data_IF_187307323261
#
_entry.id   IF_187307323261
#
_cell.length_a   1.000
_cell.length_b   1.000
_cell.length_c   1.000
_cell.angle_alpha   90.00
_cell.angle_beta   90.00
_cell.angle_gamma   90.00
#
_symmetry.space_group_name_H-M   'P 1'
#
loop_
_entity.id
_entity.type
_entity.pdbx_description
1 polymer ?
#
# COMPACT_ATOMS: atom_id res chain seq x y z
N UNK A 1 11.08 -20.45 30.13
CA UNK A 1 11.58 -21.22 29.54
C UNK A 1 12.39 -20.38 28.60
N UNK A 2 13.57 -20.42 28.29
CA UNK A 2 14.32 -19.61 27.50
C UNK A 2 14.40 -20.62 26.34
N UNK A 3 13.70 -20.01 25.12
CA UNK A 3 13.71 -20.78 23.65
C UNK A 3 14.84 -19.83 23.12
N UNK A 4 15.76 -20.38 22.73
CA UNK A 4 16.80 -19.69 21.89
C UNK A 4 16.06 -19.69 20.18
N UNK A 5 15.94 -18.39 19.67
CA UNK A 5 14.93 -18.64 18.36
C UNK A 5 15.85 -18.21 17.63
N UNK A 6 17.13 -18.78 16.24
CA UNK A 6 18.29 -18.40 15.51
C UNK A 6 17.53 -18.87 14.14
N UNK A 7 17.53 -17.90 13.07
CA UNK A 7 17.52 -17.93 11.67
C UNK A 7 19.01 -18.07 11.13
N UNK A 8 19.51 -18.58 10.26
CA UNK A 8 20.89 -18.91 9.84
C UNK A 8 20.56 -19.27 8.18
N UNK A 9 20.79 -18.24 7.20
CA UNK A 9 20.75 -18.54 6.11
C UNK A 9 22.16 -17.31 5.19
N UNK A 10 22.27 -18.30 4.03
CA UNK A 10 23.19 -17.29 3.30
C UNK A 10 22.25 -17.53 1.50
N UNK A 11 21.68 -16.20 1.52
CA UNK A 11 21.09 -16.34 0.04
C UNK A 11 21.62 -14.69 -1.09
N UNK A 12 21.80 -14.83 -2.45
CA UNK A 12 21.76 -14.10 -3.73
C UNK A 12 21.09 -13.21 -3.71
N UNK A 13 21.01 -12.32 -3.53
CA UNK A 13 19.92 -10.84 -4.24
C UNK A 13 20.34 -9.87 -5.57
N UNK A 14 20.32 -10.83 -6.30
CA UNK A 14 21.03 -10.50 -7.66
C UNK A 14 19.67 -9.38 -8.27
N UNK A 15 20.47 -8.48 -8.77
CA UNK A 15 19.91 -6.63 -9.32
C UNK A 15 20.12 -6.40 -10.48
N UNK A 16 19.54 -5.99 -12.02
CA UNK A 16 19.98 -6.12 -13.12
C UNK A 16 18.88 -5.17 -13.45
N UNK A 17 19.49 -4.01 -14.50
CA UNK A 17 18.73 -3.32 -15.07
C UNK A 17 19.04 -2.59 -16.55
N UNK A 18 18.60 -2.47 -17.31
CA UNK A 18 18.64 -2.08 -18.89
C UNK A 18 18.05 -1.28 -19.03
N UNK A 19 18.55 0.69 -19.90
CA UNK A 19 17.85 1.61 -19.85
C UNK A 19 18.07 1.68 -21.45
N UNK A 20 16.98 1.94 -22.11
CA UNK A 20 17.44 2.32 -23.70
C UNK A 20 17.21 3.38 -23.74
N UNK A 21 17.14 4.52 -24.45
CA UNK A 21 17.01 5.31 -24.70
C UNK A 21 16.49 5.66 -26.20
N UNK A 22 15.21 5.87 -26.66
CA UNK A 22 14.34 5.72 -27.50
C UNK A 22 14.87 6.70 -28.37
N UNK A 23 14.59 7.84 -27.67
CA UNK A 23 14.95 9.19 -28.18
C UNK A 23 14.73 10.60 -26.63
N UNK A 24 15.29 11.98 -27.10
CA UNK A 24 15.50 12.66 -25.51
C UNK A 24 14.02 12.72 -25.24
N UNK A 25 13.21 12.17 -25.56
CA UNK A 25 11.77 12.24 -24.90
C UNK A 25 11.02 10.64 -24.08
N UNK A 26 11.82 9.89 -24.76
CA UNK A 26 11.15 8.46 -24.37
C UNK A 26 12.41 7.45 -24.08
N UNK A 27 12.05 6.69 -23.12
CA UNK A 27 13.26 5.74 -22.55
C UNK A 27 12.01 4.07 -22.35
N UNK A 28 13.18 2.97 -22.62
CA UNK A 28 12.45 1.85 -22.14
C UNK A 28 13.25 1.54 -21.09
N UNK A 29 12.92 0.88 -19.92
CA UNK A 29 13.78 0.34 -18.63
C UNK A 29 12.78 -1.07 -18.60
N UNK A 30 13.83 -1.92 -18.64
CA UNK A 30 14.05 -3.31 -18.50
C UNK A 30 14.65 -3.61 -16.59
N UNK A 31 13.79 -4.13 -15.88
CA UNK A 31 14.07 -4.20 -14.26
C UNK A 31 14.30 -5.65 -13.78
N UNK A 32 15.37 -6.35 -13.41
CA UNK A 32 14.94 -7.38 -13.06
C UNK A 32 15.76 -7.78 -11.47
N UNK A 33 14.68 -7.69 -9.79
CA UNK A 33 15.34 -8.05 -8.92
C UNK A 33 15.09 -9.16 -7.99
N UNK A 34 15.94 -9.38 -6.89
CA UNK A 34 15.51 -10.14 -6.10
C UNK A 34 15.85 -9.41 -4.59
N UNK A 35 15.03 -9.60 -3.90
CA UNK A 35 14.57 -8.79 -2.51
C UNK A 35 14.32 -10.15 -1.37
N UNK A 36 14.35 -9.83 -0.35
CA UNK A 36 14.22 -10.41 1.08
C UNK A 36 13.44 -9.19 1.65
N UNK A 37 12.51 -9.61 2.51
CA UNK A 37 11.98 -8.71 3.09
C UNK A 37 11.23 -9.29 4.34
N UNK A 38 12.24 -8.86 5.50
CA UNK A 38 12.46 -9.66 6.88
C UNK A 38 10.82 -9.16 7.54
N UNK A 39 10.94 -10.21 8.71
CA UNK A 39 9.67 -10.14 9.59
C UNK A 39 9.80 -8.91 10.84
N UNK A 40 9.02 -8.43 10.58
CA UNK A 40 9.17 -7.20 11.99
C UNK A 40 9.18 -8.31 13.33
N UNK A 41 9.50 -7.57 14.47
CA UNK A 41 9.51 -7.97 15.90
C UNK A 41 8.47 -8.54 15.92
N UNK A 42 6.95 -7.89 15.88
CA UNK A 42 5.56 -8.07 16.20
C UNK A 42 5.21 -9.37 15.62
N UNK A 43 5.81 -8.84 14.28
CA UNK A 43 5.24 -10.55 13.48
C UNK A 43 5.67 -11.98 14.42
N UNK A 44 7.02 -12.19 15.21
CA UNK A 44 7.67 -12.91 15.21
C UNK A 44 7.22 -12.90 17.13
N UNK A 45 6.54 -11.90 17.86
CA UNK A 45 6.29 -12.31 18.94
C UNK A 45 5.30 -13.74 19.73
N UNK A 46 6.00 -14.65 20.61
CA UNK A 46 4.86 -15.25 20.86
C UNK A 46 3.93 -15.36 21.36
N UNK A 47 4.02 -14.21 22.16
CA UNK A 47 3.39 -14.11 23.66
C UNK A 47 1.93 -13.61 23.17
N UNK A 48 0.48 -13.97 23.32
CA UNK A 48 -0.35 -13.78 22.83
C UNK A 48 -0.99 -12.52 23.32
N UNK A 49 -1.25 -11.61 22.71
CA UNK A 49 -2.02 -9.93 23.00
C UNK A 49 -4.01 -10.13 22.63
N UNK A 50 -4.16 -9.58 24.11
CA UNK A 50 -5.58 -9.34 23.40
C UNK A 50 -5.98 -8.17 22.60
N UNK A 51 -6.02 -8.32 21.14
CA UNK A 51 -6.68 -7.31 20.51
C UNK A 51 -8.26 -6.76 20.71
N UNK A 52 -8.80 -7.62 21.16
CA UNK A 52 -10.36 -7.07 21.00
C UNK A 52 -10.91 -8.70 22.51
N UNK A 53 -12.33 -8.52 22.70
CA UNK A 53 -12.58 -9.40 23.45
C UNK A 53 -12.69 -10.35 22.49
N UNK A 54 -13.20 -11.16 21.60
CA UNK A 54 -13.17 -12.40 21.21
C UNK A 54 -12.04 -12.61 20.01
N UNK A 55 -10.78 -11.86 20.30
CA UNK A 55 -9.50 -12.06 19.45
C UNK A 55 -7.98 -11.99 20.08
N UNK A 56 -7.58 -13.11 19.98
CA UNK A 56 -5.88 -13.01 20.41
C UNK A 56 -5.28 -12.67 19.30
N UNK A 57 -4.25 -12.09 19.23
CA UNK A 57 -3.10 -11.86 18.27
C UNK A 57 -1.69 -11.90 18.86
N UNK A 58 -0.88 -13.09 18.15
CA UNK A 58 0.04 -13.72 18.37
C UNK A 58 1.10 -13.97 17.03
N UNK A 59 2.78 -13.80 17.24
CA UNK A 59 3.25 -13.92 16.36
C UNK A 59 3.58 -15.38 16.31
N UNK A 60 4.73 -15.69 15.46
CA UNK A 60 5.72 -16.90 15.22
C UNK A 60 6.82 -16.72 14.61
N UNK A 61 7.84 -17.12 16.19
CA UNK A 61 8.95 -17.08 16.25
C UNK A 61 10.09 -17.67 14.67
N UNK A 62 9.08 -18.60 14.42
CA UNK A 62 9.88 -19.37 13.32
C UNK A 62 9.50 -18.80 11.94
N UNK A 63 9.21 -17.73 11.73
CA UNK A 63 8.92 -17.15 10.42
C UNK A 63 10.04 -16.85 9.53
N UNK A 64 10.20 -17.55 8.54
CA UNK A 64 10.65 -17.32 7.66
C UNK A 64 10.68 -15.97 6.81
N UNK A 65 11.88 -15.11 6.66
CA UNK A 65 11.60 -13.97 5.66
C UNK A 65 10.88 -14.16 4.20
N UNK A 66 10.35 -12.95 3.95
CA UNK A 66 9.76 -13.39 2.11
C UNK A 66 11.00 -13.25 1.16
N UNK A 67 10.96 -13.84 0.34
CA UNK A 67 11.35 -13.57 -0.98
C UNK A 67 11.05 -13.41 -2.39
N UNK A 68 11.54 -12.39 -2.56
CA UNK A 68 10.33 -11.35 -4.18
C UNK A 68 11.39 -11.10 -4.78
N UNK A 69 11.28 -12.31 -6.53
CA UNK A 69 11.54 -12.13 -7.16
C UNK A 69 10.85 -11.25 -8.02
N UNK A 70 11.32 -9.73 -8.61
CA UNK A 70 10.60 -9.37 -9.39
C UNK A 70 10.96 -8.42 -11.09
N UNK A 71 10.22 -8.97 -12.07
CA UNK A 71 10.73 -8.57 -13.36
C UNK A 71 9.49 -7.58 -14.18
N UNK A 72 10.08 -6.26 -14.82
CA UNK A 72 9.42 -5.05 -14.98
C UNK A 72 10.10 -4.57 -16.27
N UNK A 73 8.99 -4.35 -16.90
CA UNK A 73 9.60 -3.67 -18.30
C UNK A 73 8.66 -2.09 -18.28
N UNK A 74 8.99 -0.81 -18.52
CA UNK A 74 8.64 0.07 -18.31
C UNK A 74 8.97 1.32 -19.35
N UNK A 75 7.96 1.47 -19.79
CA UNK A 75 7.88 2.85 -20.53
C UNK A 75 7.85 4.24 -20.20
N UNK A 76 8.59 5.31 -20.01
CA UNK A 76 8.58 6.63 -19.54
C UNK A 76 8.01 7.99 -21.02
N UNK A 77 7.51 8.29 -20.86
CA UNK A 77 7.34 9.47 -21.92
C UNK A 77 7.64 10.81 -21.34
N UNK A 78 8.37 11.94 -21.67
CA UNK A 78 8.49 12.95 -21.24
C UNK A 78 8.17 14.28 -22.62
N UNK A 79 7.37 15.15 -22.06
CA UNK A 79 7.18 16.58 -23.28
C UNK A 79 7.89 17.37 -22.88
N UNK A 80 8.21 18.09 -23.81
CA UNK A 80 8.81 19.60 -23.67
C UNK A 80 8.14 20.99 -22.76
N UNK A 81 6.72 20.11 -22.40
CA UNK A 81 6.15 21.40 -21.98
C UNK A 81 6.57 20.58 -20.10
N UNK A 82 6.68 19.65 -19.61
CA UNK A 82 6.87 19.10 -18.07
C UNK A 82 5.84 18.45 -17.79
N UNK A 83 5.48 17.49 -18.97
CA UNK A 83 4.04 16.48 -18.98
C UNK A 83 4.71 14.95 -18.57
N UNK A 84 4.32 13.75 -18.37
CA UNK A 84 5.24 12.61 -18.71
C UNK A 84 4.28 12.13 -17.90
N UNK A 85 4.52 10.55 -19.02
CA UNK A 85 3.38 9.35 -18.99
C UNK A 85 4.09 8.37 -18.63
N UNK A 86 3.57 7.10 -17.95
CA UNK A 86 4.73 5.71 -17.53
C UNK A 86 3.94 5.04 -17.83
N UNK A 87 4.13 4.02 -18.29
CA UNK A 87 3.81 2.61 -18.32
C UNK A 87 4.53 1.37 -18.18
N UNK A 88 3.84 0.40 -16.74
CA UNK A 88 4.82 -0.36 -16.57
C UNK A 88 4.14 -1.67 -16.52
N UNK A 89 4.80 -2.53 -17.22
CA UNK A 89 4.10 -4.34 -16.98
C UNK A 89 5.07 -5.08 -16.25
N UNK A 90 4.24 -5.91 -14.87
CA UNK A 90 5.17 -6.71 -13.90
C UNK A 90 4.46 -8.00 -13.57
N UNK A 91 5.71 -8.75 -13.51
CA UNK A 91 5.67 -10.18 -12.73
C UNK A 91 6.22 -10.33 -11.19
N UNK A 92 5.52 -10.03 -10.65
CA UNK A 92 6.43 -10.67 -9.29
C UNK A 92 5.86 -11.90 -8.25
N UNK A 93 6.62 -12.37 -7.83
CA UNK A 93 6.21 -13.52 -7.03
C UNK A 93 6.84 -13.77 -5.56
N UNK A 94 6.44 -13.72 -4.67
CA UNK A 94 6.57 -13.98 -3.22
C UNK A 94 6.73 -15.40 -3.03
N UNK A 95 8.16 -15.92 -2.41
CA UNK A 95 8.16 -17.19 -2.04
C UNK A 95 8.03 -16.47 0.00
N UNK A 96 7.70 -17.77 0.60
CA UNK A 96 7.58 -17.71 1.96
C UNK A 96 6.91 -16.58 2.11
N UNK A 97 5.59 -16.11 1.54
CA UNK A 97 4.26 -15.69 1.82
C UNK A 97 3.91 -15.53 3.56
N UNK A 98 3.76 -14.54 4.03
CA UNK A 98 3.71 -13.90 5.57
C UNK A 98 2.56 -13.48 5.42
N UNK A 99 0.93 -14.20 5.51
CA UNK A 99 0.00 -13.77 5.70
C UNK A 99 -0.88 -14.34 7.47
N UNK A 100 -1.40 -13.01 7.92
CA UNK A 100 -2.51 -13.22 8.60
C UNK A 100 -3.55 -13.87 8.56
N UNK A 101 -3.32 -15.32 9.40
CA UNK A 101 -4.50 -16.14 9.23
C UNK A 101 -5.13 -16.41 11.15
N UNK A 102 -6.52 -17.19 10.86
CA UNK A 102 -7.01 -16.92 11.86
C UNK A 102 -7.40 -18.87 12.46
N UNK A 103 -7.20 -19.32 13.53
CA UNK A 103 -7.30 -20.17 13.85
C UNK A 103 -8.57 -20.20 15.49
N UNK A 104 -9.37 -20.92 15.26
CA UNK A 104 -9.98 -21.65 16.31
C UNK A 104 -9.32 -21.29 17.97
N UNK A 105 -9.71 -20.74 18.96
CA UNK A 105 -8.86 -20.67 20.01
C UNK A 105 -9.65 -21.58 20.93
N UNK A 106 -10.77 -21.08 21.44
CA UNK A 106 -12.25 -21.67 21.92
C UNK A 106 -12.93 -21.06 21.50
N UNK A 107 -14.21 -22.03 21.39
CA UNK A 107 -15.90 -21.73 21.32
C UNK A 107 -15.95 -20.10 20.76
N UNK A 108 -15.43 -18.91 21.35
CA UNK A 108 -15.68 -17.34 21.18
C UNK A 108 -14.80 -17.28 20.88
N UNK A 109 -13.50 -17.55 21.37
CA UNK A 109 -12.06 -17.05 21.01
C UNK A 109 -11.14 -17.17 19.42
N UNK A 110 -11.07 -16.60 18.77
CA UNK A 110 -10.19 -16.55 17.61
C UNK A 110 -8.74 -16.20 17.99
N UNK A 111 -7.79 -17.22 17.61
CA UNK A 111 -6.27 -17.16 17.52
C UNK A 111 -5.77 -16.52 16.16
N UNK A 112 -5.36 -15.03 16.29
CA UNK A 112 -5.03 -14.78 14.86
C UNK A 112 -3.15 -14.80 14.79
N UNK A 113 -2.94 -15.73 13.85
CA UNK A 113 -1.30 -15.66 13.85
C UNK A 113 -0.71 -15.14 12.66
N UNK A 114 0.25 -14.94 12.54
CA UNK A 114 1.16 -14.24 11.16
C UNK A 114 1.93 -16.17 11.04
N UNK A 115 1.48 -16.40 9.65
CA UNK A 115 1.97 -17.73 9.07
C UNK A 115 3.16 -17.52 8.03
N UNK A 116 4.23 -18.40 7.63
CA UNK A 116 4.01 -18.92 6.18
C UNK A 116 3.27 -19.44 5.77
N UNK A 117 2.30 -18.88 4.77
CA UNK A 117 1.27 -19.77 4.34
C UNK A 117 1.66 -20.43 2.84
N UNK A 118 2.63 -20.04 1.76
CA UNK A 118 3.33 -20.64 0.82
C UNK A 118 3.89 -19.60 -0.40
N UNK A 119 3.22 -19.40 -1.40
CA UNK A 119 3.46 -17.97 -2.38
C UNK A 119 2.50 -17.54 -2.76
N UNK A 120 2.75 -16.56 -3.21
CA UNK A 120 1.87 -15.40 -4.08
C UNK A 120 2.86 -14.76 -5.57
N UNK A 121 1.64 -15.26 -6.21
CA UNK A 121 2.29 -14.44 -7.70
C UNK A 121 1.12 -13.27 -8.10
N UNK A 122 2.02 -12.13 -8.30
CA UNK A 122 1.17 -10.84 -9.01
C UNK A 122 1.90 -10.58 -11.08
N UNK A 123 0.78 -10.65 -11.45
CA UNK A 123 0.81 -10.00 -12.86
C UNK A 123 -0.06 -8.70 -13.25
N UNK A 124 0.97 -8.04 -13.43
CA UNK A 124 0.09 -6.69 -13.88
C UNK A 124 0.27 -5.43 -14.34
N UNK A 125 0.15 -4.04 -14.73
CA UNK A 125 0.45 -3.11 -15.24
C UNK A 125 -0.11 -2.06 -14.43
N UNK A 126 0.54 -0.89 -14.54
CA UNK A 126 0.74 0.70 -14.07
C UNK A 126 0.78 1.84 -15.27
N UNK A 127 -0.40 2.11 -15.26
CA UNK A 127 -0.50 3.43 -16.09
C UNK A 127 -0.71 4.80 -15.37
N UNK A 128 0.30 5.90 -15.84
CA UNK A 128 0.43 6.94 -14.91
C UNK A 128 0.53 8.01 -16.16
N UNK A 129 0.03 9.83 -15.19
CA UNK A 129 0.87 10.54 -16.01
C UNK A 129 0.94 11.36 -15.00
N UNK A 130 2.08 12.24 -15.16
CA UNK A 130 1.96 13.99 -14.43
C UNK A 130 1.52 15.30 -15.87
N UNK A 131 1.08 15.92 -15.31
CA UNK A 131 0.53 16.70 -16.47
C UNK A 131 -0.03 18.58 -15.42
N UNK A 132 0.57 19.19 -16.34
CA UNK A 132 0.14 20.50 -16.09
C UNK A 132 -0.97 21.37 -17.12
N UNK A 133 -1.59 21.80 -16.53
CA UNK A 133 -2.82 22.67 -17.31
C UNK A 133 -2.90 24.21 -16.91
N UNK A 134 -2.49 24.98 -17.94
CA UNK A 134 -2.87 26.46 -18.15
C UNK A 134 -2.09 27.33 -16.78
N UNK A 135 -0.55 25.70 -16.80
CA UNK A 135 -0.04 26.71 -15.15
C UNK A 135 -0.08 27.08 -14.36
N UNK A 136 -1.57 26.57 -13.81
CA UNK A 136 -2.11 26.69 -12.47
C UNK A 136 -2.60 25.38 -11.85
N UNK A 137 -2.67 24.26 -12.70
CA UNK A 137 -3.22 22.86 -12.42
C UNK A 137 -2.41 22.01 -12.59
N UNK A 138 -1.57 21.44 -11.84
CA UNK A 138 -0.94 20.10 -11.86
C UNK A 138 -1.44 19.19 -10.88
N UNK A 139 -1.29 17.82 -11.97
CA UNK A 139 -1.67 16.94 -12.09
C UNK A 139 -1.17 15.67 -11.56
N UNK A 140 -1.08 14.74 -10.81
CA UNK A 140 -0.86 13.11 -10.99
C UNK A 140 -1.90 12.06 -11.18
N UNK A 141 -2.20 11.37 -11.77
CA UNK A 141 -3.42 10.48 -11.90
C UNK A 141 -2.66 8.97 -12.45
N UNK A 142 -2.25 7.75 -11.64
CA UNK A 142 -2.33 6.60 -11.90
C UNK A 142 -3.40 5.23 -11.69
N UNK A 143 -3.33 4.78 -12.09
CA UNK A 143 -3.95 3.46 -12.41
C UNK A 143 -3.25 1.94 -12.66
N UNK A 144 -2.97 0.77 -11.39
CA UNK A 144 -2.71 -0.34 -11.14
C UNK A 144 -3.97 -1.11 -11.29
N UNK A 145 -3.21 -2.28 -12.08
CA UNK A 145 -4.11 -3.54 -12.25
C UNK A 145 -3.27 -4.98 -12.57
N UNK A 146 -3.57 -5.87 -11.90
CA UNK A 146 -3.02 -7.37 -11.48
C UNK A 146 -4.02 -8.15 -10.93
N UNK A 147 -3.76 -9.21 -11.85
CA UNK A 147 -4.24 -10.49 -11.35
C UNK A 147 -3.16 -10.67 -9.90
N UNK A 148 -4.14 -11.52 -8.64
CA UNK A 148 -2.92 -11.56 -7.72
C UNK A 148 -3.56 -13.02 -7.03
N UNK A 149 -2.64 -13.94 -6.84
CA UNK A 149 -2.92 -15.58 -6.70
C UNK A 149 -2.38 -15.81 -5.21
N UNK A 150 -2.49 -16.68 -4.52
CA UNK A 150 -2.28 -16.95 -3.62
C UNK A 150 -2.21 -18.60 -3.58
N UNK A 151 -1.03 -19.11 -3.54
CA UNK A 151 -1.18 -20.75 -3.40
C UNK A 151 -0.27 -21.26 -2.54
N UNK A 152 -0.61 -22.50 -1.17
CA UNK A 152 -0.05 -23.02 -0.29
C UNK A 152 -1.11 -23.87 0.95
N UNK A 153 -0.52 -23.96 2.03
CA UNK A 153 -1.00 -24.69 2.59
C UNK A 153 -1.06 -24.17 4.47
N UNK A 154 -1.81 -24.22 4.81
CA UNK A 154 -1.92 -24.01 6.64
C UNK A 154 -2.96 -24.55 7.05
N UNK A 155 -1.77 -25.65 8.35
CA UNK A 155 -2.72 -26.43 9.22
C UNK A 155 -3.34 -27.76 7.91
N UNK A 156 -2.41 -28.04 7.89
CA UNK A 156 -2.69 -28.88 6.65
C UNK A 156 -4.38 -29.18 6.04
N UNK A 157 -4.36 -27.75 5.53
CA UNK A 157 -5.15 -27.32 4.55
C UNK A 157 -4.50 -26.84 3.76
N UNK A 158 -4.82 -26.94 2.03
CA UNK A 158 -4.60 -26.12 1.00
C UNK A 158 -5.01 -24.81 0.86
N UNK A 159 -4.64 -23.92 0.58
CA UNK A 159 -4.89 -22.67 0.40
C UNK A 159 -4.50 -22.11 -0.71
N UNK A 160 -6.01 -21.47 -1.94
CA UNK A 160 -6.16 -21.23 -3.16
C UNK A 160 -6.81 -20.43 -3.14
N UNK A 161 -6.34 -18.95 -3.51
CA UNK A 161 -6.90 -17.73 -3.70
C UNK A 161 -7.01 -16.67 -4.75
N UNK A 162 -7.05 -16.14 -5.30
CA UNK A 162 -7.18 -15.64 -6.44
C UNK A 162 -8.22 -14.44 -6.92
N UNK A 163 -7.61 -13.47 -7.14
CA UNK A 163 -8.41 -12.11 -7.61
C UNK A 163 -7.94 -11.23 -8.60
N UNK A 164 -8.69 -10.29 -8.93
CA UNK A 164 -8.24 -8.81 -9.69
C UNK A 164 -8.54 -7.89 -8.83
N UNK A 165 -7.10 -7.12 -8.29
CA UNK A 165 -6.96 -6.11 -8.10
C UNK A 165 -6.30 -4.52 -8.62
N UNK A 166 -7.49 -3.91 -8.12
CA UNK A 166 -6.72 -2.80 -9.10
C UNK A 166 -6.59 -1.43 -7.85
N UNK A 167 -6.17 -0.46 -8.54
CA UNK A 167 -6.22 1.20 -7.58
C UNK A 167 -5.57 1.81 -8.39
N UNK A 168 -5.99 3.02 -7.87
CA UNK A 168 -6.27 4.53 -8.54
C UNK A 168 -5.77 5.38 -7.47
N UNK A 169 -4.73 6.56 -8.35
CA UNK A 169 -4.32 7.37 -7.01
C UNK A 169 -4.08 8.64 -8.64
N UNK A 170 -4.92 9.66 -7.45
CA UNK A 170 -5.24 10.93 -8.13
C UNK A 170 -4.31 12.18 -7.19
N UNK A 171 -3.61 12.84 -7.36
CA UNK A 171 -3.14 14.15 -6.74
C UNK A 171 -3.02 15.22 -7.89
N UNK A 172 -4.44 16.07 -7.48
CA UNK A 172 -4.13 17.50 -8.07
C UNK A 172 -4.26 18.85 -7.80
N UNK A 173 -3.42 19.61 -7.59
CA UNK A 173 -3.07 21.11 -7.26
C UNK A 173 -3.18 21.99 -8.15
N UNK A 174 -4.01 23.13 -7.34
CA UNK A 174 -4.64 24.10 -8.19
C UNK A 174 -3.85 25.30 -7.59
N UNK A 175 -3.21 26.08 -7.77
CA UNK A 175 -2.17 27.17 -7.70
C UNK A 175 -3.24 28.28 -8.03
N UNK A 176 -3.40 28.97 -6.77
CA UNK A 176 -4.60 30.53 -7.10
C UNK A 176 -3.29 31.79 -7.45
N UNK A 177 -2.34 31.65 -6.12
CA UNK A 177 -1.06 32.04 -6.58
C UNK A 177 0.27 31.73 -6.20
N UNK A 178 1.40 31.88 -5.74
CA UNK A 178 2.93 31.15 -6.24
C UNK A 178 2.77 30.92 -4.32
N UNK A 179 1.65 31.91 -3.57
CA UNK A 179 1.59 31.59 -1.76
C UNK A 179 0.19 30.49 -1.34
N UNK A 180 -0.79 30.81 -2.38
CA UNK A 180 -2.22 29.94 -1.91
C UNK A 180 -2.56 29.12 -2.95
N UNK A 181 -2.45 27.83 -2.89
CA UNK A 181 -2.97 26.24 -3.80
C UNK A 181 -4.01 25.82 -2.55
N UNK A 182 -4.76 24.99 -3.66
CA UNK A 182 -5.68 24.25 -2.87
C UNK A 182 -5.23 22.62 -3.75
N UNK A 183 -5.17 21.84 -2.83
CA UNK A 183 -4.95 20.57 -3.03
C UNK A 183 -5.42 19.19 -2.79
N UNK A 184 -6.35 18.47 -3.83
CA UNK A 184 -6.98 17.36 -4.22
C UNK A 184 -6.47 16.11 -4.03
N UNK A 185 -6.78 14.93 -3.49
CA UNK A 185 -5.59 13.86 -3.32
C UNK A 185 -6.41 12.27 -3.19
N UNK A 186 -7.40 12.16 -4.04
CA UNK A 186 -7.78 10.83 -4.00
C UNK A 186 -7.13 9.63 -3.85
N UNK A 187 -7.57 8.33 -3.11
CA UNK A 187 -6.65 7.11 -3.49
C UNK A 187 -7.92 5.71 -3.18
N UNK A 188 -8.05 4.85 -4.25
CA UNK A 188 -8.60 3.60 -4.34
C UNK A 188 -8.14 2.55 -4.25
N UNK A 189 -8.77 1.59 -3.70
CA UNK A 189 -8.00 0.29 -3.84
C UNK A 189 -9.49 -0.51 -3.74
N UNK A 190 -9.37 -1.39 -4.76
CA UNK A 190 -10.78 -2.32 -4.81
C UNK A 190 -10.46 -3.45 -3.52
N UNK A 191 -11.21 -4.22 -3.42
CA UNK A 191 -11.09 -5.69 -2.64
C UNK A 191 -9.83 -6.53 -3.32
N UNK A 192 -9.61 -7.09 -2.08
CA UNK A 192 -7.96 -7.86 -2.18
C UNK A 192 -8.18 -9.21 -1.52
N UNK A 193 -7.82 -10.24 -2.00
CA UNK A 193 -7.78 -11.60 -1.99
C UNK A 193 -6.38 -12.03 -0.67
N UNK A 194 -7.23 -12.47 0.44
CA UNK A 194 -6.27 -12.73 1.27
C UNK A 194 -5.81 -14.37 1.61
N UNK A 195 -5.35 -15.15 2.32
CA UNK A 195 -5.28 -16.40 2.62
C UNK A 195 -6.66 -17.28 3.31
N UNK A 196 -7.06 -16.21 3.63
CA UNK A 196 -8.90 -16.71 4.74
C UNK A 196 -9.84 -16.56 4.22
N UNK A 197 -9.56 -15.51 3.05
CA UNK A 197 -11.06 -14.79 2.87
C UNK A 197 -10.78 -13.20 1.43
N UNK A 198 -11.01 -12.05 2.10
CA UNK A 198 -11.13 -10.59 1.26
C UNK A 198 -10.99 -9.76 1.99
N UNK A 199 -10.17 -8.67 2.00
CA UNK A 199 -10.70 -7.06 2.63
C UNK A 199 -11.02 -6.19 1.63
N UNK A 200 -12.40 -5.60 1.81
CA UNK A 200 -12.87 -5.07 1.20
C UNK A 200 -12.12 -3.50 0.69
N UNK A 201 -13.10 -3.36 -0.98
CA UNK A 201 -12.32 -2.22 -0.84
C UNK A 201 -12.41 -0.49 -0.01
N UNK A 202 -11.17 -0.07 -0.43
CA UNK A 202 -11.41 1.46 0.43
C UNK A 202 -11.01 2.43 -0.75
N UNK A 203 -11.34 3.71 -0.37
CA UNK A 203 -11.02 4.71 -0.96
C UNK A 203 -10.92 6.05 0.21
N UNK A 204 -10.25 6.84 -0.08
CA UNK A 204 -9.86 7.95 0.88
C UNK A 204 -9.59 9.61 0.12
N UNK A 205 -10.57 10.34 0.22
CA UNK A 205 -10.50 11.65 -0.54
C UNK A 205 -10.13 12.72 0.56
N UNK A 206 -9.16 13.81 0.42
CA UNK A 206 -8.91 14.64 0.91
C UNK A 206 -8.43 15.86 0.21
N UNK A 207 -8.92 16.72 0.67
CA UNK A 207 -8.51 18.33 0.41
C UNK A 207 -7.78 19.24 1.16
N UNK A 208 -6.58 19.44 1.07
CA UNK A 208 -6.01 20.90 1.74
C UNK A 208 -5.83 22.04 0.94
N UNK A 209 -6.13 23.16 1.67
CA UNK A 209 -5.63 24.37 1.65
C UNK A 209 -4.98 25.24 1.73
N UNK A 210 -3.57 25.97 1.45
CA UNK A 210 -2.47 26.19 1.74
C UNK A 210 -2.34 27.73 1.49
N UNK A 211 -2.24 28.22 2.64
CA UNK A 211 -1.67 29.99 2.44
C UNK A 211 -0.39 30.03 2.99
N UNK A 212 0.31 30.41 2.27
CA UNK A 212 1.67 30.92 3.31
C UNK A 212 1.61 32.64 2.90
N UNK A 213 2.22 33.07 4.18
CA UNK A 213 2.13 34.48 4.52
C UNK A 213 3.85 34.76 4.78
N UNK A 214 4.26 36.15 4.84
CA UNK A 214 5.61 36.67 5.55
C UNK A 214 6.41 36.62 4.58
N UNK A 215 6.80 36.28 3.11
CA UNK A 215 7.76 35.74 2.69
C UNK A 215 8.21 34.44 2.74
N UNK A 216 6.77 33.56 3.07
CA UNK A 216 6.84 32.05 3.17
C UNK A 216 7.27 31.82 4.82
N UNK A 217 7.59 32.76 5.60
CA UNK A 217 7.60 32.13 7.13
C UNK A 217 6.54 31.81 7.72
N UNK A 218 5.19 31.95 7.58
CA UNK A 218 4.27 30.96 8.05
C UNK A 218 3.37 30.59 7.20
N UNK A 219 3.10 29.45 7.17
CA UNK A 219 2.18 28.67 6.46
C UNK A 219 0.72 28.17 7.34
N UNK A 220 -0.37 28.45 6.81
CA UNK A 220 -1.03 27.59 7.03
C UNK A 220 -1.81 27.29 6.00
N UNK A 221 -2.24 25.71 6.63
CA UNK A 221 -2.81 24.51 5.96
C UNK A 221 -4.39 24.22 6.70
N UNK A 222 -5.57 24.40 6.19
CA UNK A 222 -6.60 23.53 6.56
C UNK A 222 -7.04 22.32 5.48
N UNK A 223 -7.00 20.97 6.32
CA UNK A 223 -7.14 20.07 5.40
C UNK A 223 -8.72 19.31 6.18
N UNK A 224 -9.46 18.78 5.29
CA UNK A 224 -10.37 18.14 5.02
C UNK A 224 -10.16 16.94 4.75
N UNK A 225 -10.24 15.95 5.62
CA UNK A 225 -9.57 14.38 5.25
C UNK A 225 -11.19 13.44 5.35
N UNK A 226 -10.70 12.31 4.57
CA UNK A 226 -11.61 11.35 4.56
C UNK A 226 -12.90 11.78 4.63
N UNK A 227 -13.20 12.65 3.15
CA UNK A 227 -14.39 13.36 2.89
C UNK A 227 -15.48 12.45 2.63
N UNK A 228 -16.66 12.12 3.39
CA UNK A 228 -17.54 11.54 2.89
C UNK A 228 -18.41 11.66 1.60
N UNK A 229 -18.07 11.04 0.37
CA UNK A 229 -18.44 11.40 -0.78
C UNK A 229 -19.93 11.37 -1.32
N UNK A 230 -20.62 10.43 0.09
CA UNK A 230 -21.49 9.14 -0.47
C UNK A 230 -21.90 8.59 -1.59
N UNK A 231 -20.59 7.70 -2.57
CA UNK A 231 -20.96 7.54 -3.64
C UNK A 231 -20.39 5.80 -2.85
N UNK A 232 -20.44 5.54 -2.04
CA UNK A 232 -20.27 3.91 -1.56
C UNK A 232 -20.32 4.47 -0.26
N UNK A 233 -20.71 2.60 0.46
CA UNK A 233 -20.30 2.53 2.46
C UNK A 233 -19.17 2.85 2.78
N UNK A 234 -19.55 4.22 3.49
CA UNK A 234 -18.06 5.12 3.47
C UNK A 234 -16.99 4.91 4.61
N UNK A 235 -15.47 5.27 4.03
CA UNK A 235 -14.64 4.58 5.13
C UNK A 235 -14.38 3.89 6.08
N UNK A 236 -15.69 2.54 5.98
CA UNK A 236 -15.38 1.63 6.17
C UNK A 236 -14.54 0.17 5.15
N UNK A 237 -13.22 -0.19 6.08
CA UNK A 237 -12.50 -1.12 5.91
C UNK A 237 -13.13 -2.59 6.17
N UNK A 238 -13.82 -2.97 5.43
CA UNK A 238 -14.01 -4.83 6.11
C UNK A 238 -13.32 -5.56 5.86
N UNK A 239 -12.42 -6.46 6.94
CA UNK A 239 -11.58 -7.73 6.81
C UNK A 239 -12.69 -8.96 6.52
N UNK A 240 -13.02 -9.81 5.83
CA UNK A 240 -13.79 -11.31 5.98
C UNK A 240 -12.57 -12.18 6.22
N UNK A 241 -13.29 -13.12 7.09
CA UNK A 241 -12.05 -14.06 7.22
C UNK A 241 -12.90 -15.76 7.34
N UNK A 242 -12.51 -16.60 6.56
CA UNK A 242 -13.22 -17.56 6.90
C UNK A 242 -12.58 -19.02 6.88
N UNK A 243 -12.89 -19.67 7.72
CA UNK A 243 -12.53 -21.15 7.82
C UNK A 243 -13.80 -22.57 7.43
N UNK A 244 -13.99 -23.12 6.07
CA UNK A 244 -15.40 -23.47 6.37
C UNK A 244 -15.43 -24.62 7.69
N UNK A 245 -16.80 -24.66 7.80
CA UNK A 245 -16.75 -26.04 9.16
C UNK A 245 -16.15 -25.22 10.43
N UNK A 246 -15.58 -24.19 10.26
CA UNK A 246 -14.91 -23.76 11.88
C UNK A 246 -15.43 -22.55 12.25
N UNK A 247 -15.56 -21.34 11.43
CA UNK A 247 -15.72 -20.13 11.41
C UNK A 247 -15.96 -18.99 10.01
N UNK A 248 -16.74 -18.38 10.47
CA UNK A 248 -16.60 -16.62 9.77
C UNK A 248 -16.71 -15.90 10.74
N UNK A 249 -15.83 -14.70 10.11
CA UNK A 249 -15.50 -13.38 10.75
C UNK A 249 -15.55 -12.61 9.95
N UNK A 250 -16.26 -11.59 10.18
CA UNK A 250 -15.89 -9.80 9.93
C UNK A 250 -15.13 -8.94 10.82
N UNK A 251 -14.55 -8.37 10.72
CA UNK A 251 -13.63 -6.82 11.63
C UNK A 251 -14.39 -5.60 10.47
N UNK A 252 -14.89 -4.96 10.92
CA UNK A 252 -15.02 -3.68 10.50
C UNK A 252 -14.19 -2.77 10.95
N UNK A 253 -13.31 -1.86 10.38
CA UNK A 253 -12.41 -0.81 10.63
C UNK A 253 -13.34 0.49 10.07
N UNK A 254 -13.91 1.20 11.12
CA UNK A 254 -14.46 2.47 10.49
C UNK A 254 -13.51 3.58 10.65
N UNK A 255 -13.51 4.52 10.08
CA UNK A 255 -12.56 5.55 9.54
C UNK A 255 -13.32 6.66 9.99
N UNK A 256 -13.23 7.66 10.80
CA UNK A 256 -13.75 8.72 10.96
C UNK A 256 -13.41 9.83 9.68
N UNK A 257 -15.00 10.10 9.68
CA UNK A 257 -14.89 11.22 8.44
C UNK A 257 -14.83 12.48 8.28
N UNK A 258 -15.00 13.43 7.41
CA UNK A 258 -15.08 14.34 7.76
C UNK A 258 -14.01 15.40 8.72
N UNK A 259 -12.87 14.55 8.95
CA UNK A 259 -11.78 15.68 9.98
C UNK A 259 -11.39 16.68 9.45
N UNK A 260 -11.70 17.53 10.04
CA UNK A 260 -10.76 19.35 9.72
C UNK A 260 -10.03 19.39 10.77
N UNK A 261 -8.70 19.66 10.13
CA UNK A 261 -7.71 19.62 10.94
C UNK A 261 -7.19 20.85 10.40
N UNK A 262 -6.94 22.68 11.03
CA UNK A 262 -5.61 23.41 10.90
C UNK A 262 -4.39 23.29 11.36
N UNK A 263 -3.53 23.69 10.25
CA UNK A 263 -2.03 23.65 10.62
C UNK A 263 -1.08 24.87 10.45
N UNK A 264 -0.93 25.26 11.78
CA UNK A 264 0.27 26.55 11.46
C UNK A 264 1.63 26.16 11.78
N UNK A 265 2.57 26.53 10.95
CA UNK A 265 4.20 26.28 10.40
C UNK A 265 4.73 27.35 10.57
N UNK A 266 5.50 27.86 11.55
CA UNK A 266 6.47 29.09 11.63
C UNK A 266 7.74 28.85 11.40
N UNK A 267 8.75 29.70 10.53
CA UNK A 267 10.08 29.38 10.15
C UNK A 267 10.74 30.04 10.40
N UNK A 268 11.48 30.07 11.83
CA UNK A 268 12.56 30.55 12.63
C UNK A 268 13.51 31.34 12.27
N UNK A 269 14.13 30.53 11.02
CA UNK A 269 15.22 30.32 10.49
C UNK A 269 15.44 30.87 8.77
N UNK A 270 14.76 31.95 8.30
CA UNK A 270 15.21 31.68 7.27
C UNK A 270 16.76 32.75 6.80
N UNK A 271 17.37 31.63 6.98
CA UNK A 271 18.55 31.75 6.09
C UNK A 271 18.39 32.21 4.70
N UNK A 272 18.02 33.52 4.38
CA UNK A 272 18.65 33.74 2.90
C UNK A 272 19.45 33.32 2.06
N UNK A 273 19.94 32.45 1.51
CA UNK A 273 21.37 32.21 0.50
C UNK A 273 21.25 33.47 -0.33
N UNK A 274 22.58 34.29 0.25
CA UNK A 274 22.79 35.39 -0.55
C UNK A 274 24.07 34.17 -1.74
#
# INVERSE_FOLDING_TARGET
>A
VDEDYSLNFIKLFPSASINYEVNDKANIKLTYNKRIERTTTFKMNPFPEREHSETLEQGDPNLHPELIDQLEIGINFKNNRGSSLFSTIYYRNVDNLINRVNTVYNDTILNRIYSNVGNAKAFGGEIGSEFTVAKKVKTFASVNLYNYKINGEFDNRPISSEGMIYSLNLNSTYHFSDEAFVQFNFNYLSNRVTAQGEDSRFYSPNLTLTKRFWNNQLTASLQWKNIDMGLMNTNEQRITTSRPDEFYTTTNYVYEVDMVLLSLSYNINDRKNT
#
